data_IF_688681343726
#
_entry.id   IF_688681343726
#
_cell.length_a   1.000
_cell.length_b   1.000
_cell.length_c   1.000
_cell.angle_alpha   90.00
_cell.angle_beta   90.00
_cell.angle_gamma   90.00
#
_symmetry.space_group_name_H-M   'P 1'
#
loop_
_entity.id
_entity.type
_entity.pdbx_description
1 polymer ?
#
# COMPACT_ATOMS: atom_id res chain seq x y z
N UNK A 1 -29.28 16.83 -4.98
CA UNK A 1 -28.38 16.25 -3.88
C UNK A 1 -27.34 15.32 -4.72
N UNK A 2 -25.75 14.89 -4.30
CA UNK A 2 -25.02 14.26 -4.96
C UNK A 2 -25.39 12.77 -4.81
N UNK A 3 -24.86 12.21 -5.73
CA UNK A 3 -25.14 10.80 -5.18
C UNK A 3 -23.74 10.11 -4.69
N UNK A 4 -24.08 8.94 -4.24
CA UNK A 4 -22.64 8.45 -2.97
C UNK A 4 -21.63 8.29 -4.01
N UNK A 5 -21.98 7.83 -5.26
CA UNK A 5 -21.11 7.37 -6.58
C UNK A 5 -20.30 8.78 -6.71
N UNK A 6 -20.74 10.03 -6.86
CA UNK A 6 -19.74 10.82 -7.22
C UNK A 6 -19.07 11.69 -6.62
N UNK A 7 -19.38 11.50 -5.25
CA UNK A 7 -18.50 11.96 -3.80
C UNK A 7 -17.73 10.72 -4.02
N UNK A 8 -17.27 9.69 -4.24
CA UNK A 8 -15.83 8.72 -4.43
C UNK A 8 -15.39 8.95 -5.73
N UNK A 9 -16.04 9.26 -6.52
CA UNK A 9 -15.19 9.46 -7.90
C UNK A 9 -14.84 10.98 -7.76
N UNK A 10 -15.21 12.32 -7.21
CA UNK A 10 -14.48 13.44 -6.70
C UNK A 10 -13.36 13.06 -6.49
N UNK A 11 -13.45 12.22 -5.25
CA UNK A 11 -12.47 11.77 -4.11
C UNK A 11 -11.17 11.42 -5.15
N UNK A 12 -11.70 10.11 -5.52
CA UNK A 12 -10.09 9.70 -6.50
C UNK A 12 -9.57 10.77 -7.28
N UNK A 13 -10.56 11.48 -8.60
CA UNK A 13 -10.41 12.74 -9.24
C UNK A 13 -9.60 13.72 -8.50
N UNK A 14 -9.73 14.01 -7.88
CA UNK A 14 -9.95 14.74 -6.38
C UNK A 14 -8.02 15.44 -6.23
N UNK A 15 -7.81 13.90 -5.47
CA UNK A 15 -7.04 13.33 -5.09
C UNK A 15 -5.85 12.89 -6.50
N UNK A 16 -5.86 12.53 -7.56
CA UNK A 16 -5.25 12.61 -8.22
C UNK A 16 -4.65 13.94 -9.33
N UNK A 17 -5.72 14.86 -9.32
CA UNK A 17 -5.25 16.33 -9.74
C UNK A 17 -4.23 17.38 -8.68
N UNK A 18 -4.50 16.99 -7.22
CA UNK A 18 -4.14 17.65 -5.89
C UNK A 18 -2.51 17.06 -6.09
N UNK A 19 -2.10 15.42 -6.10
CA UNK A 19 -1.32 15.13 -5.98
C UNK A 19 -0.17 14.63 -7.98
N UNK A 20 -0.45 15.74 -8.57
CA UNK A 20 -0.10 15.79 -9.84
C UNK A 20 0.06 14.45 -10.65
N UNK A 21 -0.93 13.53 -10.55
CA UNK A 21 -0.60 11.96 -10.91
C UNK A 21 0.81 11.32 -9.95
N UNK A 22 1.41 11.97 -8.71
CA UNK A 22 2.49 11.32 -8.23
C UNK A 22 2.44 9.95 -7.74
N UNK A 23 3.18 9.61 -7.10
CA UNK A 23 2.99 7.41 -7.13
C UNK A 23 2.30 7.44 -5.85
N UNK A 24 1.35 8.33 -5.14
CA UNK A 24 0.36 8.75 -4.22
C UNK A 24 -0.69 7.53 -4.98
N UNK A 25 -1.50 8.17 -5.90
CA UNK A 25 -2.27 7.92 -7.13
C UNK A 25 -2.44 6.55 -7.51
N UNK A 26 -1.33 6.16 -7.59
CA UNK A 26 -0.81 4.44 -8.54
C UNK A 26 -0.88 3.50 -7.22
N UNK A 27 -0.56 4.34 -5.73
CA UNK A 27 -0.75 3.02 -4.60
C UNK A 27 -1.93 2.82 -4.43
N UNK A 28 -3.02 4.11 -4.71
CA UNK A 28 -4.48 4.09 -4.65
C UNK A 28 -4.73 3.25 -4.97
N UNK A 29 -4.77 3.48 -6.42
CA UNK A 29 -5.01 2.54 -7.91
C UNK A 29 -4.44 1.09 -7.17
N UNK A 30 -3.78 0.13 -6.68
CA UNK A 30 -3.21 -0.70 -5.94
C UNK A 30 -4.04 -1.53 -5.38
N UNK A 31 -4.35 -0.39 -4.12
CA UNK A 31 -5.86 -1.10 -3.12
C UNK A 31 -6.62 -0.87 -3.88
N UNK A 32 -7.05 -0.08 -4.19
CA UNK A 32 -8.60 -0.52 -5.46
C UNK A 32 -8.34 -1.95 -6.26
N UNK A 33 -7.76 -1.79 -6.33
CA UNK A 33 -7.51 -3.33 -7.95
C UNK A 33 -7.30 -4.36 -6.63
N UNK A 34 -6.72 -4.29 -5.48
CA UNK A 34 -6.56 -5.43 -4.77
C UNK A 34 -8.38 -6.05 -4.25
N UNK A 35 -8.89 -5.13 -3.65
CA UNK A 35 -10.42 -5.04 -3.40
C UNK A 35 -10.71 -5.23 -4.07
N UNK A 36 -11.08 -4.98 -5.41
CA UNK A 36 -11.83 -5.13 -6.25
C UNK A 36 -11.98 -6.75 -6.70
N UNK A 37 -10.11 -7.21 -7.17
CA UNK A 37 -9.84 -8.77 -7.26
C UNK A 37 -10.24 -9.66 -5.95
N UNK A 38 -9.73 -8.98 -4.83
CA UNK A 38 -9.65 -10.34 -3.34
C UNK A 38 -11.04 -10.17 -3.14
N UNK A 39 -12.17 -9.05 -3.10
CA UNK A 39 -13.49 -9.09 -2.64
C UNK A 39 -13.95 -8.80 -0.71
N UNK A 40 -12.06 -8.69 0.07
CA UNK A 40 -12.37 -8.26 1.21
C UNK A 40 -10.68 -7.42 1.09
N UNK A 41 -10.07 -7.08 2.00
CA UNK A 41 -9.06 -6.73 2.29
C UNK A 41 -7.61 -7.81 2.27
N UNK A 42 -6.82 -7.73 1.50
CA UNK A 42 -5.88 -8.58 1.26
C UNK A 42 -3.95 -8.09 1.42
N UNK A 43 -3.74 -7.78 2.27
CA UNK A 43 -2.66 -7.13 3.03
C UNK A 43 -1.28 -7.63 1.70
N UNK A 44 -0.88 -8.72 1.60
CA UNK A 44 0.30 -8.82 1.04
C UNK A 44 0.04 -9.00 -0.62
N UNK A 45 -1.58 -9.16 -0.88
CA UNK A 45 -2.07 -8.67 -2.65
C UNK A 45 -1.49 -7.43 -2.60
N UNK A 46 -1.80 -6.22 -1.90
CA UNK A 46 -1.47 -5.11 -1.75
C UNK A 46 0.24 -4.34 -1.97
N UNK A 47 0.65 -5.01 -0.66
CA UNK A 47 2.24 -5.13 -1.21
C UNK A 47 2.78 -5.25 -2.28
N UNK A 48 2.56 -6.87 -2.82
CA UNK A 48 3.16 -7.19 -3.71
C UNK A 48 3.05 -5.92 -4.85
N UNK A 49 1.82 -5.70 -4.97
CA UNK A 49 1.45 -4.69 -5.91
C UNK A 49 2.28 -3.56 -6.17
N UNK A 50 2.56 -2.79 -4.63
CA UNK A 50 3.34 -1.78 -4.45
C UNK A 50 4.54 -1.89 -4.92
N UNK A 51 5.25 -3.18 -4.35
CA UNK A 51 6.82 -3.35 -4.55
C UNK A 51 6.76 -3.83 -6.53
N UNK A 52 6.02 -4.51 -6.72
CA UNK A 52 5.90 -4.49 -8.51
C UNK A 52 5.83 -2.95 -9.07
N UNK A 53 5.33 -2.14 -8.89
CA UNK A 53 4.83 -0.83 -9.49
C UNK A 53 6.28 -0.29 -8.71
N UNK A 54 7.32 -0.50 -8.17
CA UNK A 54 8.29 0.28 -7.24
C UNK A 54 9.77 -0.25 -8.20
N UNK A 55 9.45 -1.78 -8.25
CA UNK A 55 10.10 -2.44 -9.44
C UNK A 55 10.37 -1.77 -10.66
N UNK A 56 9.42 -2.12 -11.31
CA UNK A 56 9.09 -1.86 -12.69
C UNK A 56 9.06 -0.16 -13.15
N UNK A 57 8.63 0.77 -12.37
CA UNK A 57 8.27 2.34 -12.69
C UNK A 57 9.53 3.47 -12.13
N UNK A 58 10.19 2.50 -11.24
CA UNK A 58 11.14 3.37 -9.97
C UNK A 58 10.77 4.34 -9.25
N UNK A 59 9.04 4.54 -8.85
CA UNK A 59 8.59 5.74 -8.57
C UNK A 59 9.35 6.25 -7.85
N UNK A 60 8.96 7.64 -7.54
CA UNK A 60 9.72 8.63 -6.29
C UNK A 60 8.84 8.38 -5.46
N UNK A 61 9.36 7.58 -4.16
CA UNK A 61 8.81 7.41 -3.28
C UNK A 61 9.15 7.97 -1.90
N UNK A 62 8.66 8.05 -0.38
CA UNK A 62 9.30 8.52 0.60
C UNK A 62 10.50 7.93 0.68
N UNK A 63 11.35 8.03 1.43
CA UNK A 63 13.08 7.55 2.11
C UNK A 63 12.23 6.28 2.94
N UNK A 64 11.48 6.03 3.72
CA UNK A 64 11.08 5.20 4.52
C UNK A 64 10.88 4.12 3.33
N UNK A 65 9.94 4.49 2.98
CA UNK A 65 8.92 3.12 1.98
C UNK A 65 10.17 2.66 1.10
N UNK A 66 10.87 3.54 0.59
CA UNK A 66 11.97 3.31 -0.20
C UNK A 66 12.72 2.29 0.35
N UNK A 67 13.15 2.88 1.73
CA UNK A 67 14.23 1.46 2.73
C UNK A 67 13.55 0.15 2.62
N UNK A 68 12.08 0.88 2.80
CA UNK A 68 11.55 -0.93 3.13
C UNK A 68 11.05 -1.87 1.77
N UNK A 69 10.81 -1.05 0.74
CA UNK A 69 11.08 -1.99 -0.56
C UNK A 69 12.42 -2.62 -1.04
N UNK A 70 13.39 -1.68 -0.79
CA UNK A 70 14.53 -1.89 -0.98
C UNK A 70 15.31 -2.97 -0.11
N UNK A 71 14.82 -3.67 0.70
CA UNK A 71 15.11 -4.62 1.65
C UNK A 71 14.39 -5.83 1.71
N UNK A 72 13.03 -5.51 1.13
CA UNK A 72 12.18 -6.61 0.97
C UNK A 72 12.81 -7.28 -0.71
N UNK A 73 13.04 -6.28 -1.47
CA UNK A 73 13.45 -6.60 -2.94
C UNK A 73 14.81 -7.54 -2.98
N UNK A 74 16.23 -6.83 -1.71
CA UNK A 74 17.21 -7.77 -1.45
C UNK A 74 17.20 -9.22 -0.96
N UNK A 75 16.08 -9.02 -0.41
CA UNK A 75 15.80 -10.21 0.28
C UNK A 75 14.82 -11.94 -0.38
N UNK A 76 14.07 -11.07 -1.51
CA UNK A 76 13.66 -11.84 -2.76
C UNK A 76 15.01 -12.21 -3.80
N UNK A 77 15.98 -11.66 -3.53
CA UNK A 77 16.92 -11.99 -4.89
C UNK A 77 17.68 -13.11 -5.66
N UNK A 78 17.11 -14.43 -4.61
CA UNK A 78 17.01 -15.11 -5.30
C UNK A 78 15.89 -15.79 -6.06
N UNK A 79 15.27 -14.87 -6.02
CA UNK A 79 13.89 -14.97 -7.55
C UNK A 79 14.43 -13.98 -8.93
N UNK A 80 15.00 -14.94 -10.06
CA UNK A 80 15.38 -14.58 -11.45
C UNK A 80 14.46 -13.60 -12.10
N UNK A 81 13.19 -13.81 -11.74
CA UNK A 81 11.59 -12.77 -12.21
C UNK A 81 11.01 -12.47 -11.35
N UNK A 82 10.97 -10.72 -10.36
CA UNK A 82 10.04 -10.50 -9.89
C UNK A 82 8.59 -9.91 -10.45
N UNK A 83 7.65 -10.92 -10.65
CA UNK A 83 6.44 -10.81 -11.24
C UNK A 83 5.68 -10.77 -9.80
N UNK A 84 4.51 -9.88 -9.83
CA UNK A 84 3.35 -9.81 -8.62
C UNK A 84 2.86 -10.96 -8.07
N UNK A 85 2.87 -12.11 -8.84
CA UNK A 85 2.54 -13.32 -7.92
C UNK A 85 3.87 -13.64 -7.42
N UNK A 86 4.65 -13.47 -7.54
CA UNK A 86 6.36 -14.07 -6.59
C UNK A 86 6.52 -12.77 -5.86
N UNK A 87 5.73 -11.77 -5.27
CA UNK A 87 6.47 -10.71 -4.35
C UNK A 87 5.48 -11.12 -3.17
N UNK A 88 5.99 -12.43 -2.90
CA UNK A 88 4.97 -13.06 -1.57
C UNK A 88 5.92 -12.81 -0.31
N UNK A 89 5.87 -12.26 1.31
CA UNK A 89 6.56 -12.16 1.92
C UNK A 89 5.66 -12.54 3.14
N UNK A 90 6.91 -13.51 4.39
CA UNK A 90 6.47 -14.02 5.51
C UNK A 90 6.37 -12.83 6.52
N UNK A 91 5.30 -12.44 7.31
CA UNK A 91 4.85 -11.71 8.41
C UNK A 91 6.33 -11.10 9.07
N UNK A 92 6.61 -12.48 9.79
CA UNK A 92 8.20 -12.41 10.09
C UNK A 92 9.40 -11.16 9.83
N UNK A 93 9.47 -11.31 8.12
CA UNK A 93 10.43 -11.00 7.26
C UNK A 93 9.83 -9.77 7.10
N UNK A 94 8.76 -9.13 7.03
CA UNK A 94 8.48 -7.66 7.32
C UNK A 94 8.31 -7.35 8.40
N UNK A 95 8.10 -7.62 9.68
CA UNK A 95 8.05 -7.06 10.88
C UNK A 95 9.84 -6.53 11.12
N UNK A 96 10.48 -7.67 10.69
CA UNK A 96 12.11 -7.36 10.79
C UNK A 96 12.63 -6.32 10.14
N UNK A 97 12.27 -6.02 8.47
CA UNK A 97 12.66 -5.03 7.90
C UNK A 97 11.79 -3.73 8.58
N UNK A 98 10.43 -3.53 8.97
CA UNK A 98 9.96 -2.35 9.49
C UNK A 98 10.86 -2.33 11.02
N UNK A 99 11.16 -2.93 11.61
CA UNK A 99 12.01 -2.71 12.77
C UNK A 99 13.30 -2.36 12.69
N UNK A 100 13.94 -2.39 10.86
CA UNK A 100 15.50 -2.23 10.60
C UNK A 100 15.04 -0.87 10.28
N UNK A 101 14.12 -0.70 9.37
CA UNK A 101 13.44 1.19 8.77
C UNK A 101 13.28 1.62 10.53
N UNK A 102 12.72 1.29 11.61
CA UNK A 102 12.54 1.91 12.77
C UNK A 102 13.82 2.61 13.08
N UNK A 103 14.98 0.91 13.71
CA UNK A 103 16.02 1.75 13.95
C UNK A 103 16.78 2.62 13.08
N UNK A 104 17.15 2.54 12.21
CA UNK A 104 17.49 3.49 10.79
C UNK A 104 17.27 5.16 11.09
N UNK A 105 16.19 5.60 11.37
CA UNK A 105 15.48 6.41 11.04
C UNK A 105 15.11 7.04 12.28
N UNK A 106 15.52 6.83 13.41
CA UNK A 106 16.12 7.04 14.77
C UNK A 106 14.31 7.00 15.60
N UNK A 107 12.86 6.35 15.29
CA UNK A 107 12.18 6.31 15.09
C UNK A 107 11.17 7.25 14.83
N UNK A 108 11.72 8.51 13.44
CA UNK A 108 11.19 8.94 12.95
C UNK A 108 10.34 8.58 11.78
N UNK A 109 9.86 7.29 11.97
CA UNK A 109 8.71 6.68 10.68
C UNK A 109 7.81 7.04 10.36
N UNK A 110 7.22 7.20 11.29
CA UNK A 110 5.69 8.29 11.02
C UNK A 110 5.29 9.45 10.23
N UNK A 111 5.87 8.93 8.47
CA UNK A 111 5.38 9.28 7.58
C UNK A 111 4.22 9.39 6.74
N UNK A 112 3.58 10.40 5.98
CA UNK A 112 1.99 10.63 5.79
C UNK A 112 1.67 9.43 4.27
N UNK A 113 2.80 8.79 3.93
CA UNK A 113 2.08 7.72 3.16
C UNK A 113 1.51 7.04 2.87
N UNK A 114 1.65 5.80 3.87
CA UNK A 114 -0.08 5.48 4.33
C UNK A 114 -1.27 6.09 4.15
N UNK A 115 -1.39 7.10 5.05
CA UNK A 115 -2.61 8.08 4.68
C UNK A 115 -3.22 8.51 3.41
N UNK A 116 -1.89 8.94 1.95
CA UNK A 116 -2.17 9.53 1.52
C UNK A 116 -2.94 8.19 0.79
N UNK A 117 -2.80 7.27 0.62
CA UNK A 117 -3.68 6.07 -0.51
C UNK A 117 -4.27 5.14 0.15
N UNK A 118 -4.45 4.69 1.49
CA UNK A 118 -5.27 3.93 1.79
C UNK A 118 -7.13 4.34 1.44
N UNK A 119 -7.42 6.16 1.38
CA UNK A 119 -8.76 6.08 1.45
C UNK A 119 -9.45 4.83 0.39
N UNK A 120 -9.04 3.87 -0.54
CA UNK A 120 -10.36 3.35 -1.15
C UNK A 120 -10.88 2.32 -0.03
N UNK A 121 -10.02 2.22 1.07
CA UNK A 121 -10.96 1.24 2.36
C UNK A 121 -11.58 2.00 2.30
N UNK A 122 -12.14 3.13 2.76
CA UNK A 122 -13.40 3.58 2.98
C UNK A 122 -14.38 3.52 1.94
N UNK A 123 -14.23 3.27 0.89
CA UNK A 123 -15.26 3.39 -0.23
C UNK A 123 -15.88 1.97 -0.69
N UNK A 124 -15.00 1.37 0.18
CA UNK A 124 -15.36 -0.39 -0.58
C UNK A 124 -16.36 -0.73 0.51
N UNK A 125 -17.30 -1.39 -0.73
CA UNK A 125 -18.41 -2.24 -0.24
C UNK A 125 -18.44 -3.24 0.93
N UNK A 126 -16.78 -4.28 0.41
CA UNK A 126 -16.57 -5.03 0.87
C UNK A 126 -16.18 -5.02 2.38
N UNK A 127 -15.84 -3.88 2.92
CA UNK A 127 -15.32 -3.52 4.08
C UNK A 127 -16.12 -2.83 4.97
N UNK A 128 -16.85 -3.40 6.23
CA UNK A 128 -17.27 -2.79 7.51
C UNK A 128 -16.92 -1.77 8.14
N UNK A 129 -17.95 -0.78 8.15
CA UNK A 129 -17.55 0.40 8.70
C UNK A 129 -16.44 0.12 10.12
N UNK A 130 -17.03 -1.19 11.00
CA UNK A 130 -16.13 -1.69 12.32
C UNK A 130 -14.96 -2.55 11.68
N UNK A 131 -14.32 -2.43 10.59
CA UNK A 131 -12.82 -3.10 10.12
C UNK A 131 -12.13 -2.13 9.45
N UNK A 132 -13.02 -0.89 9.10
CA UNK A 132 -12.28 -0.10 8.45
C UNK A 132 -10.89 0.74 8.88
N UNK A 133 -10.61 0.66 10.53
CA UNK A 133 -9.81 1.16 11.32
C UNK A 133 -8.60 0.15 11.47
N UNK A 134 -9.08 -0.86 11.87
CA UNK A 134 -7.88 -2.19 11.69
C UNK A 134 -7.56 -2.37 10.17
N UNK A 135 -8.27 -2.35 9.13
CA UNK A 135 -7.60 -2.53 8.00
C UNK A 135 -6.87 -1.44 7.63
N UNK A 136 -7.07 0.10 7.91
CA UNK A 136 -6.56 1.20 7.59
C UNK A 136 -5.18 0.50 8.16
N UNK A 137 -4.96 0.18 9.59
CA UNK A 137 -3.57 0.24 10.12
C UNK A 137 -2.77 -0.91 9.39
N UNK A 138 -3.08 -2.31 9.16
CA UNK A 138 -2.63 -3.39 8.44
C UNK A 138 -2.46 -2.45 7.06
N UNK A 139 -2.75 -1.84 6.47
CA UNK A 139 -2.75 -1.30 5.30
C UNK A 139 -1.56 -0.48 5.24
N UNK A 140 -1.10 0.31 6.68
CA UNK A 140 0.08 1.35 6.75
C UNK A 140 1.42 0.89 6.91
N UNK A 141 1.18 -0.50 7.46
CA UNK A 141 2.16 -1.61 7.60
C UNK A 141 2.16 -2.62 6.26
N UNK A 142 1.11 -2.62 5.34
CA UNK A 142 0.89 -3.50 4.42
C UNK A 142 1.36 -5.60 5.03
N UNK A 143 0.31 -5.51 6.22
CA UNK A 143 0.06 -6.62 6.78
C UNK A 143 -1.22 -7.25 6.75
N UNK A 144 -1.21 -8.55 6.40
CA UNK A 144 -2.90 -9.09 6.59
C UNK A 144 -3.46 -9.29 7.86
N UNK A 145 -4.48 -8.85 7.60
CA UNK A 145 -6.02 -8.74 8.88
C UNK A 145 -6.19 -10.27 9.77
N UNK A 146 -5.77 -11.26 9.07
CA UNK A 146 -6.26 -12.83 9.93
C UNK A 146 -5.86 -13.64 10.69
#
# INVERSE_FOLDING_TARGET
MMNVYTRCEGALIGHAIASQYDPSILMALNVSESLLKCKEFNGPDILSRHLYLYHTKKCEIGEITKYIYQELIKRNSSQSTLTLENFRFDQSMIDEIVKLADEKFDGHTAACSPAQRSYPLAFCQYISDDDLFDFTMLEAINIDGS
#
